data_IF_920640687253
#
_entry.id   IF_920640687253
#
_cell.length_a   1.000
_cell.length_b   1.000
_cell.length_c   1.000
_cell.angle_alpha   90.00
_cell.angle_beta   90.00
_cell.angle_gamma   90.00
#
_symmetry.space_group_name_H-M   'P 1'
#
loop_
_entity.id
_entity.type
_entity.pdbx_description
1 polymer ?
#
# COMPACT_ATOMS: atom_id res chain seq x y z
N UNK A 1 34.81 6.20 -41.12
CA UNK A 1 34.03 7.43 -40.60
C UNK A 1 32.85 7.20 -40.75
N UNK A 2 32.00 6.69 -39.75
CA UNK A 2 30.53 6.47 -39.77
C UNK A 2 30.09 6.92 -37.83
N UNK A 3 30.44 7.74 -37.46
CA UNK A 3 30.38 7.79 -36.09
C UNK A 3 29.44 9.39 -35.80
N UNK A 4 28.45 9.47 -36.45
CA UNK A 4 27.45 10.61 -36.64
C UNK A 4 26.17 10.53 -36.17
N UNK A 5 25.19 9.96 -35.75
CA UNK A 5 23.90 9.61 -35.05
C UNK A 5 24.04 9.84 -33.72
N UNK A 6 23.16 10.82 -33.33
CA UNK A 6 23.27 10.79 -31.87
C UNK A 6 21.86 10.92 -31.50
N UNK A 7 21.70 9.36 -30.98
CA UNK A 7 20.28 9.50 -30.59
C UNK A 7 19.89 9.59 -28.91
N UNK A 8 19.10 10.62 -28.72
CA UNK A 8 18.51 10.74 -27.52
C UNK A 8 17.39 10.44 -27.15
N UNK A 9 17.42 9.77 -26.05
CA UNK A 9 15.88 9.33 -25.40
C UNK A 9 15.60 10.46 -24.05
N UNK A 10 14.45 11.01 -24.42
CA UNK A 10 13.57 11.36 -23.18
C UNK A 10 12.67 11.15 -22.53
N UNK A 11 12.07 11.03 -21.82
CA UNK A 11 10.98 11.09 -20.41
C UNK A 11 10.26 12.60 -20.41
N UNK A 12 9.16 12.13 -20.93
CA UNK A 12 7.86 13.44 -20.86
C UNK A 12 7.04 13.06 -19.89
N UNK A 13 6.68 13.79 -18.72
CA UNK A 13 5.31 14.16 -18.44
C UNK A 13 4.25 13.99 -18.31
N UNK A 14 3.34 13.21 -17.72
CA UNK A 14 2.08 12.96 -18.12
C UNK A 14 0.95 14.64 -17.96
N UNK A 15 1.50 15.85 -16.83
CA UNK A 15 1.04 16.69 -16.91
C UNK A 15 0.77 17.18 -18.03
N UNK A 16 1.81 17.34 -19.19
CA UNK A 16 1.80 18.26 -20.14
C UNK A 16 1.24 17.71 -21.37
N UNK A 17 1.72 16.36 -21.42
CA UNK A 17 1.25 15.71 -22.81
C UNK A 17 -0.20 14.41 -22.86
N UNK A 18 -1.04 14.96 -21.39
CA UNK A 18 -2.39 13.98 -20.98
C UNK A 18 -1.80 12.21 -20.58
N UNK A 19 -0.51 11.75 -21.15
CA UNK A 19 -0.29 10.39 -20.93
C UNK A 19 1.24 10.63 -20.65
N UNK A 20 1.97 9.69 -20.19
CA UNK A 20 3.48 9.29 -19.98
C UNK A 20 4.26 9.04 -21.62
N UNK A 21 5.04 10.05 -21.98
CA UNK A 21 5.22 9.72 -23.13
C UNK A 21 6.84 9.53 -23.41
N UNK A 22 7.55 8.59 -23.81
CA UNK A 22 8.70 8.17 -24.53
C UNK A 22 9.08 8.43 -25.39
N UNK A 23 9.92 9.50 -25.95
CA UNK A 23 10.42 10.59 -27.53
C UNK A 23 12.17 9.29 -27.38
N UNK A 24 12.45 8.96 -28.75
CA UNK A 24 13.44 8.87 -28.99
C UNK A 24 13.52 10.12 -30.32
N UNK A 25 14.87 10.81 -30.41
CA UNK A 25 15.25 11.15 -31.35
C UNK A 25 16.87 11.25 -31.70
N UNK A 26 16.39 11.30 -32.84
CA UNK A 26 17.86 11.09 -34.30
C UNK A 26 18.40 12.11 -34.75
N UNK A 27 19.52 12.56 -34.50
CA UNK A 27 19.94 13.58 -34.89
C UNK A 27 21.01 13.29 -36.56
N UNK A 28 20.63 13.67 -37.94
CA UNK A 28 21.47 13.09 -39.18
C UNK A 28 22.27 14.43 -38.99
N UNK A 29 23.10 14.39 -39.21
CA UNK A 29 24.63 14.87 -39.71
C UNK A 29 24.84 14.10 -40.91
N UNK A 30 25.45 15.15 -41.63
CA UNK A 30 26.46 15.04 -42.98
C UNK A 30 27.71 15.64 -42.28
N UNK A 31 29.16 15.33 -43.77
CA UNK A 31 30.29 16.06 -43.09
C UNK A 31 30.04 17.61 -43.16
N UNK A 32 29.07 18.14 -43.81
CA UNK A 32 29.34 19.96 -42.66
C UNK A 32 28.50 20.24 -41.55
N UNK A 33 27.84 19.41 -41.14
CA UNK A 33 27.23 19.56 -39.74
C UNK A 33 25.92 18.95 -39.92
N UNK A 34 24.91 18.92 -38.94
CA UNK A 34 23.95 18.31 -38.85
C UNK A 34 22.38 18.88 -40.07
N UNK A 35 22.11 18.04 -40.23
CA UNK A 35 21.08 18.28 -41.95
C UNK A 35 19.78 18.38 -41.18
N UNK A 36 19.64 17.44 -40.20
CA UNK A 36 17.99 17.07 -40.09
C UNK A 36 18.16 16.55 -38.31
N UNK A 37 16.73 16.34 -38.25
CA UNK A 37 16.47 15.50 -36.99
C UNK A 37 14.85 14.33 -37.79
N UNK A 38 14.96 12.92 -36.71
CA UNK A 38 14.08 12.39 -36.86
C UNK A 38 13.51 12.13 -35.39
N UNK A 39 12.20 12.57 -34.90
CA UNK A 39 11.86 12.60 -33.68
C UNK A 39 10.56 11.55 -33.53
N UNK A 40 10.92 10.31 -32.98
CA UNK A 40 9.12 9.13 -32.34
C UNK A 40 9.16 9.59 -31.07
N UNK A 41 7.81 10.05 -30.39
CA UNK A 41 7.25 9.72 -29.82
C UNK A 41 6.43 8.81 -29.41
N UNK A 42 6.42 7.78 -28.16
CA UNK A 42 5.83 6.38 -28.05
C UNK A 42 5.19 6.50 -26.35
N UNK A 43 3.65 6.16 -26.89
CA UNK A 43 2.77 6.44 -25.70
C UNK A 43 3.11 5.54 -24.87
N UNK A 44 3.54 5.69 -23.58
CA UNK A 44 3.38 4.57 -22.36
C UNK A 44 2.00 4.42 -21.62
N UNK A 45 0.89 4.92 -22.05
CA UNK A 45 -0.46 4.87 -21.27
C UNK A 45 -1.01 3.08 -20.60
N UNK A 46 -0.71 2.31 -21.34
CA UNK A 46 -0.38 1.26 -21.14
C UNK A 46 -0.35 0.69 -20.03
N UNK A 47 1.43 0.96 -19.62
CA UNK A 47 2.29 0.48 -18.90
C UNK A 47 1.83 1.20 -17.20
N UNK A 48 1.70 2.80 -17.44
CA UNK A 48 1.22 3.25 -16.66
C UNK A 48 -0.15 3.29 -16.11
N UNK A 49 -1.11 2.80 -16.77
CA UNK A 49 -2.62 1.95 -16.46
C UNK A 49 -1.98 0.69 -15.74
N UNK A 50 -1.50 -0.39 -15.87
CA UNK A 50 -1.00 -1.33 -15.02
C UNK A 50 -0.25 -1.30 -13.93
N UNK A 51 0.61 -0.06 -13.98
CA UNK A 51 1.31 0.20 -12.58
C UNK A 51 0.50 0.81 -11.94
N UNK A 52 -0.55 1.50 -12.50
CA UNK A 52 -1.13 2.49 -11.36
C UNK A 52 -2.32 1.32 -10.54
N UNK A 53 -2.40 0.35 -11.42
CA UNK A 53 -3.68 -0.42 -11.03
C UNK A 53 -2.74 -1.92 -10.45
N UNK A 54 -1.75 -2.21 -10.38
CA UNK A 54 -0.88 -3.17 -9.74
C UNK A 54 -0.64 -2.37 -8.01
N UNK A 55 -0.19 -0.98 -8.05
CA UNK A 55 -0.19 -0.15 -6.66
C UNK A 55 -1.36 0.05 -6.35
N UNK A 56 -2.38 0.31 -7.20
CA UNK A 56 -4.09 0.84 -6.27
C UNK A 56 -4.58 -1.13 -5.59
N UNK A 57 -3.93 -1.64 -6.07
CA UNK A 57 -4.36 -3.57 -5.57
C UNK A 57 -3.01 -3.76 -4.56
N UNK A 58 -1.83 -3.26 -4.53
CA UNK A 58 -1.35 -3.17 -3.16
C UNK A 58 -1.09 -2.49 -2.12
N UNK A 59 -1.99 -1.30 -2.41
CA UNK A 59 -2.70 -0.50 -1.36
C UNK A 59 -3.87 -1.40 -0.43
N UNK A 60 -4.82 -1.71 -1.23
CA UNK A 60 -6.01 -2.07 -0.88
C UNK A 60 -5.31 -3.40 -0.07
N UNK A 61 -4.69 -4.31 -0.90
CA UNK A 61 -4.18 -5.32 0.10
C UNK A 61 -3.38 -5.04 1.65
N UNK A 62 -2.71 -4.12 1.63
CA UNK A 62 -2.29 -3.43 2.88
C UNK A 62 -3.48 -3.20 4.03
N UNK A 63 -4.01 -2.55 3.27
CA UNK A 63 -5.58 -1.75 4.22
C UNK A 63 -6.21 -3.30 4.38
N UNK A 64 -6.60 -4.36 3.61
CA UNK A 64 -7.38 -5.27 4.13
C UNK A 64 -6.36 -6.10 5.21
N UNK A 65 -5.43 -6.37 5.27
CA UNK A 65 -4.42 -7.00 6.58
C UNK A 65 -4.66 -5.86 7.62
N UNK A 66 -4.31 -4.83 7.67
CA UNK A 66 -4.18 -4.20 8.60
C UNK A 66 -6.37 -4.18 9.35
N UNK A 67 -7.15 -3.94 8.24
CA UNK A 67 -8.27 -3.80 8.76
C UNK A 67 -8.34 -5.53 9.68
N UNK A 68 -7.84 -6.76 9.14
CA UNK A 68 -7.90 -8.29 9.56
C UNK A 68 -7.13 -7.94 11.10
N UNK A 69 -5.93 -7.22 10.92
CA UNK A 69 -5.77 -7.74 12.25
C UNK A 69 -5.83 -6.87 13.22
N UNK A 70 -6.67 -5.77 13.09
CA UNK A 70 -7.40 -4.70 14.06
C UNK A 70 -8.57 -5.29 14.81
N UNK A 71 -9.23 -6.14 13.24
CA UNK A 71 -10.74 -7.29 13.93
C UNK A 71 -9.99 -8.10 14.79
N UNK A 72 -8.86 -9.09 14.53
CA UNK A 72 -8.22 -9.89 15.64
C UNK A 72 -7.65 -9.38 16.95
N UNK A 73 -7.43 -8.21 16.75
CA UNK A 73 -7.21 -7.28 18.28
C UNK A 73 -8.50 -7.24 18.93
N UNK A 74 -9.40 -6.44 18.18
CA UNK A 74 -10.30 -6.70 18.90
C UNK A 74 -11.51 -7.11 19.65
N UNK A 75 -11.15 -8.80 18.40
CA UNK A 75 -11.84 -9.92 19.34
C UNK A 75 -10.99 -10.31 20.57
N UNK A 76 -9.40 -10.25 20.72
CA UNK A 76 -8.55 -10.44 21.80
C UNK A 76 -8.94 -9.61 23.11
N UNK A 77 -9.39 -8.42 22.79
CA UNK A 77 -9.25 -7.38 23.89
C UNK A 77 -10.95 -7.94 24.49
N UNK A 78 -11.64 -8.05 23.86
CA UNK A 78 -13.11 -8.56 23.97
C UNK A 78 -12.84 -9.77 24.48
N UNK A 79 -11.88 -11.07 24.34
CA UNK A 79 -11.76 -12.63 25.24
C UNK A 79 -11.50 -12.02 26.64
N UNK A 80 -10.07 -11.41 26.52
CA UNK A 80 -9.45 -11.19 27.88
C UNK A 80 -10.59 -10.23 28.51
N UNK A 81 -11.37 -9.59 28.18
CA UNK A 81 -12.34 -8.67 29.06
C UNK A 81 -13.53 -9.60 29.64
N UNK A 82 -13.66 -10.73 28.73
CA UNK A 82 -15.16 -11.92 29.38
C UNK A 82 -13.78 -12.92 30.49
N UNK A 83 -12.90 -13.49 30.04
CA UNK A 83 -12.14 -13.71 31.37
C UNK A 83 -12.20 -13.02 32.48
N UNK A 84 -11.71 -11.70 32.32
CA UNK A 84 -11.86 -10.99 33.73
C UNK A 84 -13.07 -10.59 34.12
N UNK A 85 -14.12 -10.75 33.72
CA UNK A 85 -15.62 -10.44 33.61
C UNK A 85 -15.77 -12.23 35.20
N UNK A 86 -15.64 -13.56 34.71
CA UNK A 86 -15.62 -14.24 34.81
C UNK A 86 -14.51 -14.24 36.17
N UNK A 87 -13.30 -13.89 36.08
CA UNK A 87 -12.53 -14.50 37.71
C UNK A 87 -13.46 -13.09 38.92
N UNK A 88 -13.65 -12.22 38.12
CA UNK A 88 -14.07 -11.13 39.31
C UNK A 88 -15.93 -12.11 39.49
N UNK A 89 -16.29 -12.58 38.80
CA UNK A 89 -17.85 -13.31 39.82
C UNK A 89 -17.25 -14.71 40.39
N UNK A 90 -16.59 -14.99 40.10
CA UNK A 90 -15.81 -16.23 40.99
C UNK A 90 -15.41 -15.98 42.09
N UNK A 91 -14.68 -14.94 42.02
CA UNK A 91 -14.51 -14.24 43.70
C UNK A 91 -15.54 -13.36 43.99
N UNK A 92 -16.80 -12.79 43.69
CA UNK A 92 -17.82 -12.57 44.32
C UNK A 92 -19.09 -13.73 45.00
N UNK A 93 -18.69 -14.29 44.15
CA UNK A 93 -19.72 -15.50 44.53
C UNK A 93 -19.43 -16.33 45.83
N UNK A 94 -17.85 -16.17 46.37
CA UNK A 94 -17.16 -17.14 47.59
C UNK A 94 -17.68 -16.04 48.88
N UNK A 95 -17.77 -15.00 48.80
CA UNK A 95 -17.16 -13.97 49.61
C UNK A 95 -19.06 -13.54 50.49
N UNK A 96 -20.08 -14.02 49.81
CA UNK A 96 -21.41 -13.58 50.20
C UNK A 96 -21.81 -15.28 50.96
N UNK A 97 -21.22 -16.30 51.29
CA UNK A 97 -21.64 -17.69 51.98
C UNK A 97 -20.84 -17.57 53.13
N UNK A 98 -19.44 -16.77 53.11
CA UNK A 98 -18.93 -16.87 54.44
C UNK A 98 -18.82 -16.41 55.82
N UNK A 99 -20.14 -15.46 55.99
CA UNK A 99 -20.24 -14.19 57.12
C UNK A 99 -21.76 -14.52 57.63
N UNK A 100 -22.08 -16.15 57.09
CA UNK A 100 -23.69 -16.72 58.20
C UNK A 100 -22.70 -18.05 58.89
N UNK A 101 -21.61 -18.21 58.99
CA UNK A 101 -21.39 -19.32 59.93
C UNK A 101 -20.85 -19.35 60.92
N UNK A 102 -20.99 -17.83 61.61
CA UNK A 102 -20.47 -17.36 62.88
C UNK A 102 -21.69 -16.93 63.86
N UNK A 103 -22.90 -17.62 63.56
CA UNK A 103 -23.88 -17.18 64.64
C UNK A 103 -24.51 -17.95 64.98
N UNK A 104 -23.86 -19.55 65.00
CA UNK A 104 -24.70 -20.46 65.49
C UNK A 104 -23.41 -21.19 66.51
N UNK A 105 -22.68 -20.58 67.40
CA UNK A 105 -22.45 -21.55 68.90
C UNK A 105 -21.94 -19.94 69.32
N UNK A 106 -23.32 -19.50 70.19
CA UNK A 106 -23.41 -19.05 71.36
C UNK A 106 -24.72 -19.49 72.39
#
# INVERSE_FOLDING_TARGET
>A
MCDSLAVKVSYGPKEIYGFPIKTVSVSIKDEAGVIGGLGVGLSLKNQDTLIDAAQSFASTSEEVVTSTEELSASANELAAGMEILNTVKGRNGRTSKQDRSDIELY
#
